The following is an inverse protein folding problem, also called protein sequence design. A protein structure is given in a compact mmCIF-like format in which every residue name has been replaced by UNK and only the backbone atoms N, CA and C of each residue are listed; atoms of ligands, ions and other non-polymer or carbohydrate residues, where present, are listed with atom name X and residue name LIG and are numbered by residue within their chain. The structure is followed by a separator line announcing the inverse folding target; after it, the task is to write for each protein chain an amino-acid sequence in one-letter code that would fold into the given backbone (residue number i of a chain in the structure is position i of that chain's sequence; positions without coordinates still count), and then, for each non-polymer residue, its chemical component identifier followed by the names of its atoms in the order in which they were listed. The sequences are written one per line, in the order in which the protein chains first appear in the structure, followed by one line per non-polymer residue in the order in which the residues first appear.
data_IF_415149387186
#
_entry.id   IF_415149387186
#
_cell.length_a   1.000
_cell.length_b   1.000
_cell.length_c   1.000
_cell.angle_alpha   90.00
_cell.angle_beta   90.00
_cell.angle_gamma   90.00
#
_symmetry.space_group_name_H-M   'P 1'
#
loop_
_entity.id
_entity.type
_entity.pdbx_description
1 polymer ?
#
# COMPACT_ATOMS: atom_id res chain seq x y z
N UNK A 1 14.83 -9.37 16.10
CA UNK A 1 16.40 -10.01 16.03
C UNK A 1 17.23 -9.22 15.29
N UNK A 2 18.00 -8.74 16.98
CA UNK A 2 19.11 -7.57 17.08
C UNK A 2 20.42 -7.39 15.57
N UNK A 3 20.31 -9.06 15.26
CA UNK A 3 21.73 -8.89 14.73
C UNK A 3 21.19 -8.35 13.08
N UNK A 4 19.82 -8.10 12.82
CA UNK A 4 19.34 -7.90 11.29
C UNK A 4 19.00 -6.34 11.12
N UNK A 5 19.62 -5.83 9.78
CA UNK A 5 18.94 -4.58 9.76
C UNK A 5 17.80 -4.91 9.40
N UNK A 6 16.79 -3.54 10.12
CA UNK A 6 15.36 -3.62 10.17
C UNK A 6 14.94 -2.09 9.91
N UNK A 7 13.50 -2.79 8.75
CA UNK A 7 12.74 -1.43 8.80
C UNK A 7 11.62 -1.48 9.20
N UNK A 8 10.85 -1.00 9.65
CA UNK A 8 9.63 -0.61 10.22
C UNK A 8 8.82 0.80 9.39
N UNK A 9 7.63 0.38 8.50
CA UNK A 9 6.99 1.51 7.99
C UNK A 9 5.90 1.05 8.02
N UNK A 10 5.39 2.30 9.05
CA UNK A 10 3.58 2.69 8.94
C UNK A 10 3.31 3.13 7.94
N UNK A 11 2.09 2.79 7.43
CA UNK A 11 1.39 3.52 7.01
C UNK A 11 0.18 3.66 7.02
N UNK A 12 -0.35 3.63 8.65
CA UNK A 12 -0.74 4.15 9.00
C UNK A 12 -1.30 5.93 9.85
N UNK A 13 -2.20 6.79 9.43
CA UNK A 13 -2.16 7.50 9.83
C UNK A 13 -2.56 7.87 11.45
N UNK A 14 -3.04 7.46 12.01
CA UNK A 14 -2.26 7.23 12.97
C UNK A 14 -1.07 7.84 14.38
N UNK A 15 -0.31 7.68 13.06
CA UNK A 15 1.44 7.52 13.69
C UNK A 15 2.20 7.28 14.83
N UNK A 16 1.40 5.78 14.97
CA UNK A 16 1.81 4.94 16.36
C UNK A 16 3.09 4.99 16.53
N UNK A 17 3.94 4.51 15.75
CA UNK A 17 5.44 4.41 15.82
C UNK A 17 6.01 5.83 16.54
N UNK A 18 5.65 6.81 16.17
CA UNK A 18 6.36 8.44 17.12
C UNK A 18 5.76 8.27 18.57
N UNK A 19 4.49 8.15 18.54
CA UNK A 19 4.07 7.70 20.15
C UNK A 19 5.15 6.68 20.92
N UNK A 20 4.95 5.57 20.21
CA UNK A 20 5.84 4.47 21.03
C UNK A 20 7.25 4.36 21.22
N UNK A 21 7.80 5.19 20.45
CA UNK A 21 9.24 5.52 20.86
C UNK A 21 9.50 6.27 20.80
N UNK A 22 8.67 7.43 21.44
CA UNK A 22 8.45 9.03 22.30
C UNK A 22 9.69 10.17 21.11
N UNK A 23 9.36 9.61 19.67
CA UNK A 23 10.31 10.47 18.90
C UNK A 23 9.19 10.86 17.33
N UNK A 24 9.67 11.83 16.89
CA UNK A 24 9.16 12.33 15.91
C UNK A 24 9.59 11.43 14.44
N UNK A 25 8.78 10.53 13.94
CA UNK A 25 8.85 9.79 13.03
C UNK A 25 8.09 10.42 11.95
N UNK A 26 8.81 10.56 11.01
CA UNK A 26 7.78 11.23 9.28
C UNK A 26 8.60 10.28 8.13
N UNK A 27 8.12 10.65 7.29
CA UNK A 27 8.70 10.33 5.58
C UNK A 27 9.94 9.93 5.27
N UNK A 28 11.23 10.54 6.16
CA UNK A 28 12.57 10.00 6.48
C UNK A 28 12.61 9.31 7.16
N UNK A 29 14.02 8.22 6.76
CA UNK A 29 14.68 7.24 7.83
C UNK A 29 14.75 8.20 8.99
N UNK A 30 14.57 7.12 10.20
CA UNK A 30 14.34 7.61 11.65
C UNK A 30 15.21 6.41 12.34
N UNK A 31 16.58 6.47 12.60
CA UNK A 31 17.37 5.25 13.55
C UNK A 31 16.25 5.25 15.16
N UNK A 32 15.50 3.97 15.03
CA UNK A 32 14.81 3.94 16.72
C UNK A 32 15.65 2.95 17.44
N UNK A 33 16.03 2.15 17.36
CA UNK A 33 17.48 1.35 17.88
C UNK A 33 18.53 1.14 17.19
N UNK A 34 19.23 0.14 17.68
CA UNK A 34 20.29 -0.43 17.00
C UNK A 34 19.87 -1.38 15.61
N UNK A 35 19.93 -1.33 14.69
CA UNK A 35 19.92 -2.25 13.65
C UNK A 35 18.39 -1.82 13.82
N UNK A 36 17.69 -0.97 14.22
CA UNK A 36 15.83 -1.13 13.54
C UNK A 36 15.91 0.76 12.87
N UNK A 37 15.24 0.65 11.99
CA UNK A 37 15.03 2.29 11.32
C UNK A 37 13.69 1.77 11.03
N UNK A 38 13.16 3.50 11.53
CA UNK A 38 11.02 3.49 11.80
C UNK A 38 10.94 4.50 10.33
N UNK A 39 9.84 4.88 9.54
CA UNK A 39 9.60 5.32 9.10
C UNK A 39 7.73 5.78 9.07
N UNK A 40 7.43 6.86 8.63
CA UNK A 40 5.88 6.62 8.71
C UNK A 40 5.15 7.57 7.55
N UNK A 41 4.58 7.12 6.68
CA UNK A 41 3.94 7.22 5.64
C UNK A 41 2.64 8.07 5.53
N UNK A 42 2.78 9.08 5.23
CA UNK A 42 1.91 10.18 5.46
C UNK A 42 0.81 10.28 3.99
N UNK A 43 -0.45 9.86 3.71
CA UNK A 43 -0.94 9.73 2.98
C UNK A 43 -1.17 10.82 1.90
N UNK A 44 -1.64 11.66 2.66
CA UNK A 44 -1.89 12.90 2.05
C UNK A 44 -0.90 13.93 1.47
N UNK A 45 0.60 13.82 2.61
CA UNK A 45 1.50 14.31 2.11
C UNK A 45 2.32 13.59 0.55
N UNK A 46 1.99 12.28 0.57
CA UNK A 46 2.64 11.47 -0.08
C UNK A 46 1.58 12.07 -1.66
N UNK A 47 0.38 12.34 -1.27
CA UNK A 47 -0.22 12.22 -2.47
C UNK A 47 -0.02 14.12 -2.88
N UNK A 48 0.72 14.83 -1.96
CA UNK A 48 1.05 16.46 -2.66
C UNK A 48 2.47 16.04 -3.39
N UNK A 49 3.02 15.40 -3.00
CA UNK A 49 4.75 14.73 -3.47
C UNK A 49 4.40 14.52 -5.04
N UNK A 50 3.40 13.11 -5.20
CA UNK A 50 2.90 12.68 -5.85
C UNK A 50 2.45 13.47 -7.68
N UNK A 51 1.42 14.84 -6.81
CA UNK A 51 1.08 16.00 -8.06
C UNK A 51 2.17 16.59 -8.26
N UNK A 52 2.65 16.82 -7.31
CA UNK A 52 4.22 18.14 -7.69
C UNK A 52 4.87 17.15 -8.66
N UNK A 53 5.53 16.16 -8.31
CA UNK A 53 6.37 15.03 -9.37
C UNK A 53 5.58 15.07 -10.75
N UNK A 54 4.23 14.71 -11.07
CA UNK A 54 3.73 15.03 -12.57
C UNK A 54 3.57 16.45 -12.91
N UNK A 55 2.92 17.38 -12.01
CA UNK A 55 2.85 18.89 -12.49
C UNK A 55 4.33 18.82 -12.88
N UNK A 56 5.41 18.92 -11.94
CA UNK A 56 6.99 18.87 -12.59
C UNK A 56 7.26 18.40 -13.68
N UNK A 57 6.97 16.83 -14.48
CA UNK A 57 6.91 16.39 -15.38
C UNK A 57 6.26 16.81 -16.52
N UNK A 58 5.29 17.11 -16.18
CA UNK A 58 4.60 17.82 -17.28
C UNK A 58 4.56 19.17 -17.93
N UNK A 59 5.23 20.20 -16.63
CA UNK A 59 5.92 21.43 -16.96
C UNK A 59 6.51 20.87 -18.24
N UNK A 60 7.35 20.05 -18.56
CA UNK A 60 8.75 19.68 -19.09
C UNK A 60 7.58 19.25 -20.31
N UNK A 61 6.95 18.98 -20.69
CA UNK A 61 5.67 18.34 -21.54
C UNK A 61 4.60 19.24 -22.52
N UNK A 62 4.79 20.16 -21.67
CA UNK A 62 3.48 21.03 -22.01
C UNK A 62 3.79 22.49 -22.87
N UNK A 63 3.37 22.95 -23.96
CA UNK A 63 3.68 24.46 -23.97
C UNK A 63 2.99 25.00 -22.84
N UNK A 64 4.02 26.46 -22.51
CA UNK A 64 3.85 27.64 -21.03
C UNK A 64 1.82 27.51 -21.55
N UNK A 65 1.57 27.90 -22.69
CA UNK A 65 0.30 28.12 -22.55
C UNK A 65 -1.44 27.23 -22.27
N UNK A 66 -0.78 26.32 -21.86
CA UNK A 66 -1.31 25.36 -21.25
C UNK A 66 -1.60 25.47 -19.49
N UNK A 67 0.14 25.54 -19.17
CA UNK A 67 0.10 25.44 -17.99
C UNK A 67 -0.80 25.60 -17.01
N UNK A 68 -1.43 26.77 -17.02
CA UNK A 68 -2.58 27.14 -15.95
C UNK A 68 -3.74 26.36 -15.88
N UNK A 69 -4.42 25.55 -17.37
CA UNK A 69 -5.11 24.45 -17.34
C UNK A 69 -4.68 23.43 -16.74
N UNK A 70 -3.72 22.87 -16.77
CA UNK A 70 -2.82 21.61 -16.34
C UNK A 70 -2.90 21.73 -15.03
N UNK A 71 -2.34 22.84 -14.34
CA UNK A 71 -2.24 23.12 -13.02
C UNK A 71 -3.76 22.73 -12.32
N UNK A 72 -4.95 23.89 -12.85
CA UNK A 72 -6.43 23.49 -12.57
C UNK A 72 -6.62 22.01 -12.64
N UNK A 73 -6.32 21.12 -13.21
CA UNK A 73 -7.07 19.88 -13.34
C UNK A 73 -5.95 18.93 -12.54
N UNK A 74 -4.60 19.32 -11.95
CA UNK A 74 -4.33 18.50 -10.91
C UNK A 74 -4.41 18.99 -9.81
N UNK A 75 -4.79 20.25 -8.91
CA UNK A 75 -5.79 20.76 -8.22
C UNK A 75 -6.28 20.08 -8.03
N UNK A 76 -7.61 19.66 -8.81
CA UNK A 76 -8.83 19.40 -8.82
C UNK A 76 -8.53 17.15 -8.44
N UNK A 77 -7.31 17.20 -9.29
CA UNK A 77 -6.95 15.43 -9.16
C UNK A 77 -6.56 15.25 -7.64
N UNK A 78 -6.00 16.24 -6.87
CA UNK A 78 -5.60 16.13 -5.57
C UNK A 78 -6.84 15.70 -4.60
N UNK A 79 -7.90 16.42 -4.76
CA UNK A 79 -9.52 16.09 -4.19
C UNK A 79 -10.22 14.89 -4.68
N UNK A 80 -9.56 14.28 -5.33
CA UNK A 80 -9.96 13.50 -6.50
C UNK A 80 -10.13 11.73 -5.14
N UNK A 81 -10.97 11.34 -4.91
CA UNK A 81 -11.07 10.16 -4.27
C UNK A 81 -10.48 9.12 -4.79
N UNK A 82 -9.20 8.32 -4.18
CA UNK A 82 -8.40 7.56 -4.71
C UNK A 82 -7.16 7.67 -4.45
N UNK A 83 -6.76 9.44 -4.82
CA UNK A 83 -5.46 9.78 -5.18
C UNK A 83 -4.13 9.48 -3.99
N UNK A 84 -4.78 10.08 -2.59
CA UNK A 84 -3.61 9.46 -1.60
C UNK A 84 -3.40 8.47 -1.90
N UNK A 85 -4.40 6.86 -1.80
CA UNK A 85 -4.39 5.43 -1.80
C UNK A 85 -3.55 4.81 -2.93
N UNK A 86 -3.88 5.73 -4.41
CA UNK A 86 -3.17 5.70 -5.39
C UNK A 86 -1.25 5.99 -4.97
N UNK A 87 -1.04 6.92 -4.48
CA UNK A 87 0.21 7.97 -4.19
C UNK A 87 1.42 6.70 -3.13
N UNK A 88 0.68 6.43 -1.69
CA UNK A 88 1.13 5.36 -0.53
C UNK A 88 1.08 4.42 -1.26
N UNK A 89 0.41 3.53 -2.28
CA UNK A 89 0.75 2.36 -3.15
C UNK A 89 1.89 2.80 -3.71
N UNK A 90 2.24 3.74 -4.79
CA UNK A 90 3.43 3.47 -5.50
C UNK A 90 4.64 3.62 -4.23
N UNK A 91 4.48 4.88 -3.11
CA UNK A 91 5.53 4.43 -2.10
C UNK A 91 5.48 3.72 -1.82
N UNK A 92 4.83 2.78 -1.14
CA UNK A 92 5.06 1.24 -0.91
C UNK A 92 5.67 0.18 -1.58
N UNK A 93 5.38 0.36 -3.50
CA UNK A 93 5.81 -0.36 -4.50
C UNK A 93 7.73 0.45 -4.53
N UNK A 94 7.71 1.31 -4.23
CA UNK A 94 8.84 1.70 -3.57
C UNK A 94 9.76 1.50 -2.67
N UNK A 95 9.51 1.66 -1.82
CA UNK A 95 10.03 0.81 -0.77
C UNK A 95 10.26 -0.58 -0.35
N UNK A 96 9.28 -1.56 -1.27
CA UNK A 96 9.69 -2.87 -0.98
C UNK A 96 10.79 -2.86 -1.99
N UNK A 97 10.58 -2.27 -3.33
CA UNK A 97 12.06 -2.77 -4.12
C UNK A 97 12.98 -2.01 -3.55
N UNK A 98 13.09 -0.83 -2.82
CA UNK A 98 14.35 -0.43 -2.43
C UNK A 98 15.28 -0.98 -1.18
N UNK A 99 14.23 -1.13 -0.45
CA UNK A 99 14.66 -1.55 1.41
C UNK A 99 15.26 -3.18 0.95
N UNK A 100 15.27 -3.53 0.08
CA UNK A 100 15.46 -5.10 -0.50
C UNK A 100 16.78 -5.36 -0.07
N UNK A 101 17.52 -4.40 -0.82
CA UNK A 101 18.71 -4.20 -1.01
C UNK A 101 19.46 -3.87 0.56
N UNK A 102 18.70 -3.12 1.30
CA UNK A 102 19.49 -2.33 2.34
C UNK A 102 19.22 -2.74 3.90
N UNK A 103 18.13 -3.88 3.78
CA UNK A 103 17.58 -4.21 4.88
C UNK A 103 17.42 -5.62 4.35
N UNK A 104 17.83 -6.35 5.66
CA UNK A 104 17.55 -7.98 6.19
C UNK A 104 16.30 -8.17 6.28
N UNK A 105 15.43 -7.54 6.56
CA UNK A 105 13.93 -7.63 7.16
C UNK A 105 13.89 -6.06 6.90
N UNK A 106 12.38 -5.74 6.12
CA UNK A 106 11.26 -4.91 6.32
C UNK A 106 9.70 -5.44 6.85
N UNK A 107 8.88 -4.51 7.40
CA UNK A 107 7.62 -4.93 8.02
C UNK A 107 6.83 -3.85 8.24
N UNK A 108 6.12 -3.61 7.00
CA UNK A 108 4.90 -2.75 6.79
C UNK A 108 3.69 -3.10 7.79
N UNK A 109 3.57 -1.88 9.13
CA UNK A 109 2.73 -1.75 9.81
C UNK A 109 1.39 -1.48 8.62
N UNK A 110 0.10 -1.23 8.50
CA UNK A 110 -0.87 -1.00 7.85
C UNK A 110 -2.38 -0.84 8.61
N UNK A 111 -2.77 0.65 7.81
CA UNK A 111 -4.14 0.84 8.61
C UNK A 111 -5.11 -0.24 7.89
N UNK A 112 -6.27 -0.48 9.14
CA UNK A 112 -7.13 -1.46 9.33
C UNK A 112 -8.08 -1.79 7.80
N UNK A 113 -7.82 -3.11 7.88
CA UNK A 113 -8.35 -3.62 7.01
C UNK A 113 -8.99 -3.51 5.47
N UNK A 114 -10.39 -2.31 5.12
CA UNK A 114 -10.64 -2.01 3.87
C UNK A 114 -9.46 -1.30 2.75
N UNK A 115 -8.72 -0.37 3.34
CA UNK A 115 -7.90 0.25 2.86
C UNK A 115 -6.50 -0.22 2.35
N UNK A 116 -6.17 -1.54 3.29
CA UNK A 116 -5.12 -2.36 2.92
C UNK A 116 -4.91 -3.05 2.09
N UNK A 117 -6.55 -4.03 1.66
CA UNK A 117 -6.82 -4.91 0.77
C UNK A 117 -6.79 -4.29 -0.25
N UNK A 118 -7.11 -2.92 -0.58
CA UNK A 118 -7.28 -1.99 -2.11
C UNK A 118 -5.93 -1.74 -2.14
N UNK A 119 -5.12 -1.21 -1.05
CA UNK A 119 -3.75 -1.29 -1.68
C UNK A 119 -2.74 -2.83 -2.30
N UNK A 120 -3.57 -3.22 -1.66
CA UNK A 120 -2.13 -4.76 -2.50
C UNK A 120 -2.98 -5.40 -3.73
N UNK A 121 -4.51 -4.78 -3.70
CA UNK A 121 -5.01 -5.19 -5.19
C UNK A 121 -4.85 -4.51 -6.08
N UNK A 122 -4.34 -3.39 -5.73
CA UNK A 122 -4.35 -1.81 -6.64
C UNK A 122 -2.95 -2.47 -7.69
N UNK A 123 -1.54 -3.19 -7.38
CA UNK A 123 -1.09 -3.08 -8.40
C UNK A 123 -1.11 -3.73 -9.39
N UNK A 124 -1.76 -4.90 -9.45
CA UNK A 124 -2.95 -5.12 -10.65
C UNK A 124 -3.61 -4.52 -11.47
N UNK A 125 -4.68 -3.62 -10.70
CA UNK A 125 -5.33 -3.05 -11.42
C UNK A 125 -4.59 -1.72 -11.89
N UNK A 126 -3.22 -1.42 -11.39
CA UNK A 126 -2.59 -0.20 -12.06
C UNK A 126 -1.77 -0.31 -13.37
N UNK A 127 -1.33 -1.59 -13.28
CA UNK A 127 -0.40 -2.66 -14.60
C UNK A 127 -1.61 -3.11 -15.34
N UNK A 128 -2.83 -3.45 -15.19
CA UNK A 128 -3.76 -3.09 -16.50
C UNK A 128 -4.59 -2.05 -16.88
N UNK A 129 -4.30 -0.59 -16.08
CA UNK A 129 -4.56 0.64 -16.95
C UNK A 129 -3.60 1.35 -16.89
N UNK A 130 -2.38 1.08 -16.79
CA UNK A 130 -1.23 1.17 -17.67
C UNK A 130 -1.15 1.00 -19.06
N UNK A 131 -0.93 -0.65 -19.04
CA UNK A 131 -1.02 -1.28 -20.07
C UNK A 131 -2.24 -0.92 -21.14
N UNK A 132 -3.58 -0.58 -20.62
CA UNK A 132 -4.43 0.19 -21.40
C UNK A 132 -4.34 1.22 -22.14
N UNK A 133 -3.59 2.50 -21.44
CA UNK A 133 -3.20 3.35 -22.32
C UNK A 133 -2.00 3.01 -23.03
N UNK A 134 -0.99 2.40 -22.97
CA UNK A 134 0.20 2.34 -23.95
C UNK A 134 -0.63 1.80 -24.91
N UNK A 135 -1.44 0.63 -25.06
CA UNK A 135 -2.29 -0.17 -26.62
C UNK A 135 -3.10 0.96 -26.72
N UNK A 136 -3.70 1.71 -26.27
CA UNK A 136 -4.75 2.71 -26.59
C UNK A 136 -3.82 3.85 -27.43
N UNK A 137 -2.89 4.33 -27.16
CA UNK A 137 -1.50 5.22 -27.80
C UNK A 137 -1.04 4.91 -28.82
N UNK A 138 -0.59 3.75 -28.86
CA UNK A 138 -0.05 2.66 -29.83
C UNK A 138 -0.92 2.48 -30.90
N UNK A 139 -2.34 2.56 -30.94
CA UNK A 139 -3.33 2.54 -31.53
C UNK A 139 -3.55 3.98 -32.41
N UNK A 140 -3.64 4.65 -31.63
CA UNK A 140 -3.97 5.89 -32.13
C UNK A 140 -2.58 6.52 -33.30
N UNK A 141 -1.21 6.57 -32.18
CA UNK A 141 -0.48 6.77 -33.20
C UNK A 141 -0.52 5.99 -34.81
N UNK A 142 -0.78 4.57 -34.69
CA UNK A 142 -0.87 4.09 -36.08
C UNK A 142 -1.80 4.47 -36.60
N UNK A 143 -3.17 5.16 -36.39
CA UNK A 143 -4.11 5.74 -37.14
C UNK A 143 -3.87 7.11 -37.98
N UNK A 144 -3.19 7.54 -36.98
CA UNK A 144 -2.43 9.00 -37.13
C UNK A 144 -1.28 8.76 -38.47
N UNK A 145 -0.19 7.48 -38.63
CA UNK A 145 0.36 7.42 -39.87
C UNK A 145 -0.57 6.50 -40.62
N UNK A 146 -1.43 6.39 -40.60
CA UNK A 146 -2.61 5.49 -41.41
C UNK A 146 -3.43 6.88 -42.60
N UNK A 147 -3.67 7.57 -41.65
CA UNK A 147 -4.86 8.76 -42.40
C UNK A 147 -3.61 10.31 -42.28
N UNK A 148 -2.27 10.01 -42.28
CA UNK A 148 -1.60 10.64 -42.91
C UNK A 148 -0.76 10.32 -43.88
N UNK A 149 -0.52 8.95 -44.39
CA UNK A 149 -0.45 8.33 -45.76
C UNK A 149 -1.72 8.47 -46.65
N UNK A 150 -2.75 8.76 -45.88
CA UNK A 150 -4.02 8.64 -46.50
C UNK A 150 -4.72 10.19 -47.32
N UNK A 151 -4.00 10.64 -46.65
CA UNK A 151 -3.89 12.20 -47.62
C UNK A 151 -5.35 12.55 -47.16
N UNK A 152 -6.22 12.52 -46.45
CA UNK A 152 -7.21 13.07 -46.01
C UNK A 152 -6.91 14.25 -44.70
N UNK A 153 -7.55 15.31 -45.14
CA UNK A 153 -7.49 16.64 -44.51
C UNK A 153 -8.95 16.53 -43.58
N UNK A 154 -8.52 16.65 -42.41
CA UNK A 154 -9.53 17.70 -41.28
C UNK A 154 -11.00 16.73 -41.43
N UNK A 155 -11.12 16.26 -39.98
CA UNK A 155 -12.39 17.15 -39.71
C UNK A 155 -12.19 16.56 -37.86
N UNK A 156 -12.43 17.57 -36.88
CA UNK A 156 -12.52 17.89 -35.67
C UNK A 156 -13.46 17.34 -35.07
N UNK A 157 -13.73 16.11 -34.39
CA UNK A 157 -14.55 15.73 -33.16
C UNK A 157 -15.02 16.25 -31.64
N UNK A 158 -15.37 17.23 -31.37
CA UNK A 158 -15.41 17.20 -30.38
C UNK A 158 -15.54 16.08 -29.25
N UNK A 159 -14.84 16.08 -28.29
CA UNK A 159 -14.69 15.22 -27.36
C UNK A 159 -13.70 14.01 -26.51
N UNK A 160 -12.97 14.49 -27.59
CA UNK A 160 -11.42 13.52 -27.14
C UNK A 160 -10.26 14.63 -26.20
N UNK A 161 -10.55 14.66 -24.67
CA UNK A 161 -9.26 15.64 -24.22
C UNK A 161 -7.52 15.18 -24.16
N UNK A 162 -7.85 14.02 -24.62
CA UNK A 162 -6.60 13.52 -25.11
C UNK A 162 -5.82 13.79 -26.66
N UNK A 163 -6.95 13.87 -27.54
CA UNK A 163 -6.55 14.40 -29.11
C UNK A 163 -5.50 15.87 -28.97
N UNK A 164 -6.20 16.88 -28.19
CA UNK A 164 -5.24 18.19 -27.84
C UNK A 164 -3.86 18.08 -27.60
N UNK A 165 -3.11 16.77 -27.27
CA UNK A 165 -1.73 16.80 -26.95
C UNK A 165 -0.70 15.71 -28.22
N UNK A 166 -1.63 16.10 -29.12
CA UNK A 166 -1.31 15.61 -30.57
C UNK A 166 -0.86 17.06 -31.48
N UNK A 167 -1.34 18.31 -31.76
CA UNK A 167 -1.10 18.70 -32.96
C UNK A 167 0.46 19.89 -32.41
N UNK A 168 1.52 19.55 -33.18
CA UNK A 168 1.74 20.82 -33.96
C UNK A 168 3.54 21.18 -33.12
N UNK A 169 4.74 19.91 -32.98
CA UNK A 169 6.12 20.50 -32.64
C UNK A 169 6.69 19.65 -33.29
N UNK A 170 8.09 20.22 -34.67
CA UNK A 170 9.20 18.85 -35.13
C UNK A 170 9.63 18.32 -33.84
N UNK A 171 9.33 18.37 -32.12
CA UNK A 171 9.58 17.80 -31.13
C UNK A 171 8.98 16.62 -30.70
N UNK A 172 7.80 16.53 -31.61
CA UNK A 172 6.52 15.68 -31.42
C UNK A 172 6.97 13.84 -30.66
N UNK A 173 7.78 13.38 -31.69
CA UNK A 173 8.49 11.95 -31.49
C UNK A 173 9.00 12.36 -30.01
N UNK A 174 9.94 12.86 -29.57
CA UNK A 174 10.73 12.57 -28.31
C UNK A 174 9.74 13.05 -27.21
N UNK A 175 8.56 13.93 -27.57
CA UNK A 175 7.88 13.99 -26.25
C UNK A 175 6.96 12.82 -26.04
N UNK A 176 6.25 12.37 -26.93
CA UNK A 176 5.78 11.02 -27.06
C UNK A 176 7.02 9.50 -26.58
N UNK A 177 8.04 9.79 -26.67
CA UNK A 177 8.90 8.69 -26.49
C UNK A 177 9.03 8.71 -24.40
N UNK A 178 9.29 10.49 -24.24
CA UNK A 178 9.20 10.54 -22.93
C UNK A 178 8.28 10.11 -21.91
N UNK A 179 6.39 10.34 -22.40
CA UNK A 179 5.71 10.23 -21.95
C UNK A 179 5.40 8.14 -21.78
N UNK A 180 6.14 7.81 -23.01
CA UNK A 180 5.93 6.29 -22.43
C UNK A 180 7.02 5.55 -22.00
N UNK A 181 8.16 6.47 -21.37
CA UNK A 181 9.48 6.25 -20.84
C UNK A 181 8.67 6.12 -19.88
N UNK A 182 7.72 7.53 -19.07
CA UNK A 182 6.95 7.24 -17.42
C UNK A 182 6.68 5.96 -17.32
N UNK A 183 5.55 5.97 -18.46
CA UNK A 183 4.38 5.36 -18.50
C UNK A 183 4.97 3.36 -17.97
N UNK A 184 6.01 3.39 -18.58
CA UNK A 184 6.51 1.96 -19.12
C UNK A 184 7.62 1.73 -17.55
N UNK A 185 8.61 2.86 -17.05
CA UNK A 185 8.64 2.75 -15.86
C UNK A 185 8.10 2.55 -14.39
N UNK A 186 6.89 3.01 -14.58
CA UNK A 186 5.66 3.11 -13.88
C UNK A 186 4.85 1.93 -13.50
N UNK A 187 4.75 0.54 -14.89
CA UNK A 187 4.47 -0.40 -15.36
C UNK A 187 5.76 -1.15 -14.41
N UNK A 188 6.93 -1.06 -15.06
CA UNK A 188 7.85 -1.94 -14.56
C UNK A 188 7.58 -2.21 -12.79
N UNK A 189 7.70 -0.99 -12.25
CA UNK A 189 7.64 -0.93 -10.72
C UNK A 189 6.67 -1.76 -10.13
N UNK A 190 5.08 -1.44 -10.65
CA UNK A 190 3.97 -2.55 -10.34
C UNK A 190 4.39 -3.75 -10.61
N UNK A 191 5.10 -3.89 -11.57
CA UNK A 191 5.07 -5.94 -11.92
C UNK A 191 5.43 -6.01 -11.13
N UNK A 192 6.89 -5.56 -10.80
CA UNK A 192 8.04 -5.84 -9.46
C UNK A 192 7.65 -5.97 -8.29
N UNK A 193 6.62 -5.14 -7.93
CA UNK A 193 6.08 -4.85 -6.59
C UNK A 193 5.16 -5.93 -6.22
N UNK A 194 4.44 -6.11 -7.57
CA UNK A 194 3.65 -7.25 -7.60
C UNK A 194 4.13 -8.44 -7.43
N UNK A 195 5.23 -9.28 -8.31
CA UNK A 195 5.94 -10.06 -7.97
C UNK A 195 6.60 -10.37 -6.71
N UNK A 196 6.88 -9.51 -6.23
CA UNK A 196 7.67 -9.00 -4.48
C UNK A 196 6.68 -9.87 -3.68
N UNK A 197 5.36 -9.37 -3.78
CA UNK A 197 4.27 -9.82 -3.02
C UNK A 197 3.66 -11.04 -3.15
N UNK A 198 3.83 -11.66 -4.32
CA UNK A 198 3.28 -12.84 -4.68
C UNK A 198 4.06 -13.85 -4.12
N UNK A 199 6.20 -13.65 -4.11
CA UNK A 199 6.94 -14.45 -3.62
C UNK A 199 7.19 -15.24 -2.25
N UNK A 200 6.54 -16.32 -2.09
CA UNK A 200 6.05 -16.71 -0.58
C UNK A 200 7.63 -16.36 -0.02
N UNK A 201 8.59 -16.78 -0.91
CA UNK A 201 10.17 -16.56 -0.09
C UNK A 201 10.50 -15.25 0.70
N UNK A 202 9.69 -14.30 0.00
CA UNK A 202 10.39 -12.75 0.05
C UNK A 202 9.18 -12.28 0.68
N UNK A 203 8.07 -12.61 1.20
CA UNK A 203 7.23 -11.74 1.60
C UNK A 203 5.86 -12.49 1.78
N UNK A 204 5.38 -12.55 3.17
CA UNK A 204 4.72 -13.08 4.19
C UNK A 204 4.17 -12.32 4.56
N UNK A 205 2.43 -12.12 4.79
CA UNK A 205 1.58 -11.27 5.12
C UNK A 205 1.06 -12.23 6.71
N UNK A 206 1.08 -11.14 7.69
CA UNK A 206 0.54 -12.02 9.18
C UNK A 206 -0.97 -10.96 9.49
N UNK A 207 -2.19 -11.62 9.82
CA UNK A 207 -3.32 -11.08 9.84
C UNK A 207 -3.36 -10.98 11.56
N UNK A 208 -3.81 -9.87 11.75
CA UNK A 208 -4.01 -9.66 13.04
C UNK A 208 -5.51 -9.63 13.85
N UNK A 209 -6.12 -10.14 14.17
CA UNK A 209 -7.64 -10.21 14.63
C UNK A 209 -8.07 -10.39 16.28
N UNK A 210 -9.10 -9.96 17.28
CA UNK A 210 -9.64 -9.73 18.40
C UNK A 210 -10.12 -11.15 18.42
N UNK A 211 -10.69 -11.86 19.25
CA UNK A 211 -11.57 -13.25 19.18
C UNK A 211 -13.11 -12.39 19.17
N UNK A 212 -13.89 -11.87 18.32
CA UNK A 212 -14.84 -10.76 18.68
C UNK A 212 -15.62 -11.15 17.55
N UNK A 213 -17.28 -11.40 17.45
CA UNK A 213 -17.72 -11.60 15.78
C UNK A 213 -17.47 -10.93 14.68
N UNK A 214 -17.65 -9.21 14.72
CA UNK A 214 -17.04 -8.40 13.97
C UNK A 214 -16.18 -8.54 13.20
N UNK A 215 -14.83 -8.72 13.56
CA UNK A 215 -13.02 -9.01 13.34
C UNK A 215 -13.04 -10.57 12.87
N UNK A 216 -13.85 -11.41 13.33
CA UNK A 216 -13.75 -12.89 12.79
C UNK A 216 -14.78 -12.58 11.15
N UNK A 217 -15.44 -12.09 11.36
CA UNK A 217 -16.15 -12.01 9.88
C UNK A 217 -15.35 -11.05 8.84
N UNK A 218 -15.01 -10.01 9.07
CA UNK A 218 -14.05 -9.00 8.36
C UNK A 218 -13.02 -10.34 8.39
N UNK A 219 -12.03 -10.55 9.51
CA UNK A 219 -11.33 -11.42 8.82
C UNK A 219 -10.78 -12.60 7.65
N UNK A 220 -12.27 -13.28 7.51
CA UNK A 220 -12.52 -14.30 6.59
C UNK A 220 -13.04 -13.74 5.38
N UNK A 221 -13.56 -12.22 5.16
CA UNK A 221 -13.85 -11.72 3.79
C UNK A 221 -12.18 -11.36 3.45
N UNK A 222 -11.17 -11.12 4.13
CA UNK A 222 -10.57 -9.97 3.80
C UNK A 222 -9.65 -11.62 3.10
N UNK A 223 -9.65 -12.65 3.82
CA UNK A 223 -8.67 -13.85 3.28
C UNK A 223 -9.42 -14.15 2.39
N UNK A 224 -10.68 -14.40 1.91
CA UNK A 224 -10.63 -14.61 0.81
C UNK A 224 -10.85 -13.67 -0.71
N UNK A 225 -10.76 -12.34 -0.08
CA UNK A 225 -10.17 -11.42 -0.77
C UNK A 225 -8.64 -11.69 -1.15
N UNK A 226 -7.78 -12.20 -0.65
CA UNK A 226 -6.48 -12.14 -0.26
C UNK A 226 -6.43 -12.98 -1.34
N UNK A 227 -6.81 -14.16 -1.28
CA UNK A 227 -6.72 -15.92 -1.99
C UNK A 227 -7.50 -15.95 -3.54
N UNK A 228 -7.86 -14.49 -3.76
CA UNK A 228 -8.42 -14.51 -5.22
C UNK A 228 -7.31 -13.53 -5.73
N UNK A 229 -6.45 -13.01 -5.37
CA UNK A 229 -4.95 -12.45 -5.69
C UNK A 229 -3.86 -13.19 -5.72
N UNK A 230 -4.42 -14.24 -4.82
CA UNK A 230 -2.70 -15.40 -4.99
C UNK A 230 -1.91 -15.12 -3.59
N UNK A 231 -2.39 -13.59 -2.89
CA UNK A 231 -1.53 -13.08 -2.00
C UNK A 231 -1.26 -14.01 -0.44
N UNK A 232 -0.30 -15.03 0.22
CA UNK A 232 -0.08 -16.31 0.87
C UNK A 232 -0.38 -14.99 2.05
N UNK A 233 -1.37 -16.08 3.23
CA UNK A 233 -0.87 -15.36 4.83
C UNK A 233 -0.01 -16.32 5.22
N UNK A 234 0.66 -16.19 6.06
CA UNK A 234 1.57 -16.65 6.87
C UNK A 234 0.93 -17.31 8.22
N UNK A 235 0.48 -16.79 8.85
CA UNK A 235 -0.58 -16.90 10.05
C UNK A 235 -1.48 -15.44 10.50
N UNK A 236 -2.12 -16.13 11.50
CA UNK A 236 -3.23 -15.16 12.17
C UNK A 236 -2.11 -14.80 14.09
N UNK A 237 -2.10 -13.74 13.93
CA UNK A 237 -2.25 -13.16 15.53
C UNK A 237 -3.95 -12.63 16.11
N UNK A 238 -4.51 -13.70 17.02
CA UNK A 238 -5.61 -13.15 17.48
C UNK A 238 -5.17 -12.60 19.19
N UNK A 239 -5.25 -11.07 18.61
CA UNK A 239 -4.88 -10.68 19.88
C UNK A 239 -6.05 -9.97 20.88
N UNK A 240 -5.74 -9.65 22.19
CA UNK A 240 -6.24 -8.98 23.49
C UNK A 240 -7.10 -10.34 23.78
N UNK A 241 -6.65 -11.61 23.87
CA UNK A 241 -7.35 -13.26 24.42
C UNK A 241 -7.59 -12.33 26.10
N UNK A 242 -8.79 -12.88 26.91
CA UNK A 242 -8.59 -12.47 28.13
C UNK A 242 -7.71 -13.06 28.89
N UNK A 243 -6.99 -12.84 29.59
CA UNK A 243 -6.33 -13.94 30.49
C UNK A 243 -7.06 -14.86 31.27
N UNK A 244 -6.56 -15.97 31.81
CA UNK A 244 -7.30 -16.83 32.85
C UNK A 244 -7.03 -16.42 33.98
N UNK A 245 -6.04 -15.66 34.24
CA UNK A 245 -5.86 -15.12 35.72
C UNK A 245 -7.34 -13.45 36.05
N UNK A 246 -7.68 -13.54 35.05
CA UNK A 246 -8.63 -12.13 35.27
C UNK A 246 -9.96 -12.61 35.89
N UNK A 247 -10.31 -12.03 36.79
CA UNK A 247 -11.12 -12.82 37.25
C UNK A 247 -12.80 -11.97 37.72
N UNK A 248 -14.18 -12.46 38.59
CA UNK A 248 -14.80 -10.96 38.77
C UNK A 248 -16.03 -11.59 37.20
N UNK A 249 -17.36 -11.43 38.03
CA UNK A 249 -18.29 -12.10 37.69
C UNK A 249 -18.35 -11.28 35.90
N UNK A 250 -18.27 -10.20 35.53
CA UNK A 250 -18.21 -9.62 34.47
C UNK A 250 -16.94 -10.59 33.41
N UNK A 251 -15.97 -10.21 34.37
CA UNK A 251 -14.75 -10.67 33.18
C UNK A 251 -14.73 -12.62 32.96
N UNK A 252 -15.91 -13.70 34.18
CA UNK A 252 -16.24 -14.61 33.68
C UNK A 252 -17.39 -14.48 32.58
N UNK A 253 -18.04 -14.08 32.57
CA UNK A 253 -19.16 -14.06 31.19
C UNK A 253 -18.78 -13.68 29.63
N UNK A 254 -17.84 -13.11 29.85
CA UNK A 254 -16.98 -12.68 28.65
C UNK A 254 -16.29 -13.76 28.11
N UNK A 255 -15.31 -13.92 29.20
CA UNK A 255 -14.31 -15.00 28.85
C UNK A 255 -15.38 -16.22 27.93
N UNK A 256 -16.69 -16.56 28.81
CA UNK A 256 -17.25 -18.01 28.34
C UNK A 256 -18.26 -17.67 27.06
N UNK A 257 -17.89 -15.91 26.41
CA UNK A 257 -18.50 -15.40 25.34
C UNK A 257 -16.88 -15.75 24.35
N UNK A 258 -16.13 -15.02 24.35
CA UNK A 258 -14.89 -15.29 24.20
C UNK A 258 -14.15 -16.89 24.06
N UNK A 259 -14.44 -17.44 24.14
CA UNK A 259 -14.13 -19.43 24.50
C UNK A 259 -15.00 -19.61 23.27
N UNK A 260 -16.54 -19.03 22.88
CA UNK A 260 -17.08 -19.92 21.42
C UNK A 260 -16.06 -18.89 20.22
N UNK A 261 -15.84 -17.87 20.61
CA UNK A 261 -15.29 -16.97 19.37
C UNK A 261 -13.88 -17.55 18.93
N UNK A 262 -13.05 -18.05 19.93
CA UNK A 262 -11.61 -18.63 19.70
C UNK A 262 -12.00 -20.02 19.11
N UNK A 263 -13.08 -20.96 19.19
CA UNK A 263 -13.40 -22.19 18.67
C UNK A 263 -13.67 -21.89 17.36
N UNK A 264 -14.71 -20.74 16.93
CA UNK A 264 -14.85 -20.30 15.59
C UNK A 264 -13.68 -20.17 14.69
N UNK A 265 -12.85 -19.34 15.37
CA UNK A 265 -11.54 -19.17 14.90
C UNK A 265 -10.82 -20.34 14.54
N UNK A 266 -10.43 -21.06 15.48
CA UNK A 266 -9.86 -22.74 15.25
C UNK A 266 -10.60 -23.51 13.86
N UNK A 267 -11.51 -23.49 14.15
CA UNK A 267 -12.84 -24.03 13.05
C UNK A 267 -12.79 -23.40 11.44
N UNK A 268 -12.33 -22.01 11.48
CA UNK A 268 -12.23 -21.18 10.32
C UNK A 268 -11.19 -21.11 9.54
N UNK A 269 -10.07 -21.24 10.60
CA UNK A 269 -8.85 -20.92 9.95
C UNK A 269 -7.93 -22.07 10.29
N UNK A 270 -8.53 -23.11 10.18
CA UNK A 270 -7.72 -24.42 10.62
C UNK A 270 -6.16 -24.44 10.11
N UNK A 271 -6.23 -24.50 8.47
CA UNK A 271 -5.11 -24.12 8.27
C UNK A 271 -4.02 -23.41 7.98
N UNK A 272 -4.01 -22.34 9.39
CA UNK A 272 -3.36 -21.36 9.26
C UNK A 272 -2.98 -21.60 10.61
N UNK A 273 -1.30 -21.13 10.98
CA UNK A 273 -0.66 -21.21 12.17
C UNK A 273 -1.25 -20.00 12.74
N UNK A 274 -1.76 -19.70 14.19
CA UNK A 274 -2.01 -19.55 15.16
C UNK A 274 -1.01 -19.21 16.43
N UNK A 275 -0.92 -17.32 16.30
CA UNK A 275 -0.46 -16.76 17.87
C UNK A 275 -1.78 -16.34 18.54
N UNK A 276 -1.59 -16.20 20.32
CA UNK A 276 -2.58 -15.79 20.78
C UNK A 276 -1.71 -14.83 21.33
N UNK A 277 -2.59 -13.59 21.75
CA UNK A 277 -1.79 -12.88 22.73
C UNK A 277 -2.61 -12.33 23.25
N UNK A 278 -2.30 -12.37 24.93
CA UNK A 278 -3.15 -11.82 25.66
C UNK A 278 -3.42 -10.27 25.59
N UNK A 279 -4.72 -10.00 26.40
CA UNK A 279 -4.89 -8.70 26.90
C UNK A 279 -3.75 -8.41 28.13
N UNK A 280 -3.20 -7.13 28.36
CA UNK A 280 -2.07 -7.04 29.41
C UNK A 280 -2.52 -6.03 30.05
N UNK A 281 -2.26 -5.89 31.39
CA UNK A 281 -3.14 -5.29 32.65
C UNK A 281 -2.35 -3.73 32.14
N UNK A 282 -1.41 -3.49 31.47
CA UNK A 282 -1.31 -2.04 30.96
C UNK A 282 -1.00 -1.95 29.64
N UNK A 283 -1.02 -0.76 29.48
CA UNK A 283 -0.83 -0.52 27.51
C UNK A 283 0.53 -0.31 27.13
N UNK A 284 0.91 -0.73 26.01
CA UNK A 284 2.07 -0.69 25.31
C UNK A 284 2.28 0.47 25.35
N UNK A 285 3.20 1.80 25.74
CA UNK A 285 3.37 3.06 25.81
C UNK A 285 4.88 2.98 25.47
N UNK A 286 5.83 2.57 25.49
CA UNK A 286 6.99 2.29 25.57
C UNK A 286 7.66 1.04 24.84
N UNK A 287 9.09 0.99 24.28
CA UNK A 287 9.88 -0.17 24.17
C UNK A 287 10.02 -1.41 24.93
N UNK A 288 9.88 -0.53 26.10
CA UNK A 288 10.34 -1.46 27.67
C UNK A 288 9.06 -2.77 27.79
N UNK A 289 7.78 -1.76 27.11
CA UNK A 289 6.50 -2.74 27.22
C UNK A 289 6.20 -3.64 26.35
N UNK A 290 7.00 -3.90 25.19
CA UNK A 290 7.24 -4.76 24.16
C UNK A 290 8.07 -5.68 24.62
N UNK A 291 8.76 -5.04 25.35
CA UNK A 291 9.50 -6.44 26.10
C UNK A 291 8.99 -7.27 27.00
N UNK A 292 7.85 -6.91 27.69
CA UNK A 292 7.36 -7.68 28.25
C UNK A 292 6.24 -8.83 27.63
N UNK A 293 5.81 -7.90 26.41
CA UNK A 293 4.76 -8.54 25.63
C UNK A 293 5.97 -10.26 25.02
N UNK A 294 7.07 -9.72 24.86
CA UNK A 294 8.07 -10.52 23.89
C UNK A 294 8.24 -11.93 25.18
N UNK A 295 8.05 -11.38 26.18
CA UNK A 295 8.65 -12.65 27.46
C UNK A 295 7.32 -13.45 27.49
N UNK A 296 5.91 -12.57 27.70
CA UNK A 296 4.86 -13.56 27.39
C UNK A 296 4.30 -14.50 26.17
N UNK A 297 5.44 -13.81 24.74
CA UNK A 297 5.20 -14.98 23.60
C UNK A 297 5.80 -16.24 23.54
N UNK A 298 7.50 -15.58 24.67
CA UNK A 298 8.31 -17.01 24.89
C UNK A 298 7.55 -18.07 25.54
N UNK A 299 6.77 -17.88 26.56
CA UNK A 299 6.23 -18.51 27.68
C UNK A 299 5.14 -19.15 26.75
N UNK A 300 4.71 -19.50 25.58
CA UNK A 300 3.78 -19.78 24.23
C UNK A 300 4.33 -20.35 23.51
N UNK A 301 5.41 -20.53 22.98
CA UNK A 301 6.20 -21.44 22.32
C UNK A 301 6.98 -22.44 22.91
#
# INVERSE_FOLDING_TARGET
DVYKRQLLVSTDPAHSLGDLFDQRIGSRETTLAENLVGLEIDPEAEAERHIETVTGNMRNLVAPAMFGEIKRQMDLARLAPGTAEAALLERVAELMIEARERFDLVVFDTAPTGHTLRLLTLPEAMAAWTDGLLKHRERSGKLGEVLSRLGGARRSTEGDELAYLGEQDEGGDSRADRIRAVLLERRRKFHRSRRLLLDRTACGFVWVLIPERLPILETRKALDVLGKFDIHIEGLVVNRTLPAEADGEFLARRRSQERLHLAEIEAQFADLPRLYLPLLEEDITDPEALGRLLEVMARQG
#
